data_IF_928240800838
#
_entry.id   IF_928240800838
#
_cell.length_a   1.000
_cell.length_b   1.000
_cell.length_c   1.000
_cell.angle_alpha   90.00
_cell.angle_beta   90.00
_cell.angle_gamma   90.00
#
_symmetry.space_group_name_H-M   'P 1'
#
loop_
_entity.id
_entity.type
_entity.pdbx_description
1 polymer ?
#
# COMPACT_ATOMS: atom_id res chain seq x y z
N UNK A 1 13.42 -11.01 -22.30
CA UNK A 1 14.45 -10.80 -21.94
C UNK A 1 14.15 -10.08 -19.85
N UNK A 2 14.52 -10.49 -19.01
CA UNK A 2 13.75 -10.41 -17.61
C UNK A 2 14.97 -9.14 -17.11
N UNK A 3 15.03 -7.84 -16.54
CA UNK A 3 16.18 -7.77 -16.53
C UNK A 3 15.45 -6.80 -15.12
N UNK A 4 16.72 -6.91 -13.86
CA UNK A 4 16.74 -5.88 -12.66
C UNK A 4 17.97 -5.62 -12.16
N UNK A 5 18.13 -4.16 -12.58
CA UNK A 5 19.27 -3.69 -12.37
C UNK A 5 19.39 -2.24 -12.29
N UNK A 6 20.38 -1.71 -11.15
CA UNK A 6 20.43 -0.16 -11.40
C UNK A 6 21.04 0.47 -10.07
N UNK A 7 20.50 -0.68 -8.89
CA UNK A 7 21.06 0.09 -7.65
C UNK A 7 22.59 0.79 -7.55
N UNK A 8 23.24 -0.15 -7.99
CA UNK A 8 25.03 0.48 -8.02
C UNK A 8 25.56 1.43 -8.92
N UNK A 9 24.66 1.92 -9.90
CA UNK A 9 24.66 2.53 -11.08
C UNK A 9 24.20 3.96 -10.32
N UNK A 10 23.50 4.34 -9.30
CA UNK A 10 23.30 5.72 -8.63
C UNK A 10 24.15 6.29 -8.14
N UNK A 11 25.05 5.75 -7.33
CA UNK A 11 26.50 5.88 -6.88
C UNK A 11 27.49 6.48 -7.63
N UNK A 12 27.69 6.22 -8.96
CA UNK A 12 28.27 7.46 -9.91
C UNK A 12 27.58 7.76 -10.93
N UNK A 13 27.64 9.03 -10.52
CA UNK A 13 27.10 10.60 -11.46
C UNK A 13 26.95 10.47 -12.64
N UNK A 14 27.94 9.92 -13.28
CA UNK A 14 28.10 9.29 -15.03
C UNK A 14 27.37 7.99 -15.22
N UNK A 15 27.14 6.86 -14.13
CA UNK A 15 26.47 6.03 -14.93
C UNK A 15 24.82 6.57 -14.27
N UNK A 16 24.50 7.02 -13.32
CA UNK A 16 23.51 7.56 -12.96
C UNK A 16 22.69 8.23 -14.49
N UNK A 17 23.54 9.32 -14.65
CA UNK A 17 23.09 10.18 -15.58
C UNK A 17 22.54 9.80 -17.08
N UNK A 18 23.44 8.54 -17.34
CA UNK A 18 23.37 7.83 -19.06
C UNK A 18 22.52 6.83 -18.20
N UNK A 19 21.89 6.20 -17.27
CA UNK A 19 21.59 4.85 -17.08
C UNK A 19 20.47 4.65 -18.35
N UNK A 20 19.43 5.40 -18.53
CA UNK A 20 18.67 5.43 -19.93
C UNK A 20 18.61 5.18 -20.68
N UNK A 21 19.85 5.78 -20.95
CA UNK A 21 20.50 5.79 -22.35
C UNK A 21 21.14 4.31 -22.77
N UNK A 22 22.27 4.13 -21.77
CA UNK A 22 22.58 2.25 -21.82
C UNK A 22 21.71 1.24 -21.79
N UNK A 23 20.47 1.26 -20.70
CA UNK A 23 20.02 0.36 -20.75
C UNK A 23 19.13 0.50 -22.27
N UNK A 24 18.35 1.40 -23.06
CA UNK A 24 18.13 1.74 -24.51
C UNK A 24 18.77 0.75 -25.36
N UNK A 25 20.24 1.19 -25.63
CA UNK A 25 21.10 0.61 -26.05
C UNK A 25 21.63 -1.08 -25.67
N UNK A 26 21.51 -1.43 -24.33
CA UNK A 26 21.67 -2.73 -24.12
C UNK A 26 20.07 -3.70 -24.82
N UNK A 27 19.12 -2.79 -24.81
CA UNK A 27 18.01 -4.08 -25.52
C UNK A 27 17.93 -3.59 -26.73
N UNK A 28 18.91 -2.91 -27.10
CA UNK A 28 18.41 -2.76 -29.31
C UNK A 28 19.94 -3.48 -29.63
N UNK A 29 20.89 -3.82 -28.48
CA UNK A 29 21.97 -5.24 -29.48
C UNK A 29 21.58 -6.23 -28.86
N UNK A 30 21.05 -6.61 -27.75
CA UNK A 30 20.49 -7.98 -27.51
C UNK A 30 19.69 -8.37 -28.78
N UNK A 31 18.77 -7.47 -29.55
CA UNK A 31 18.15 -8.02 -30.38
C UNK A 31 18.70 -8.23 -31.69
N UNK A 32 19.44 -7.26 -32.04
CA UNK A 32 20.51 -7.34 -33.35
C UNK A 32 21.54 -8.40 -33.08
N UNK A 33 22.14 -8.71 -31.72
CA UNK A 33 23.14 -9.58 -31.44
C UNK A 33 22.72 -11.33 -31.55
N UNK A 34 21.26 -11.20 -31.04
CA UNK A 34 20.48 -12.74 -30.91
C UNK A 34 19.77 -12.68 -32.28
N UNK A 35 19.93 -11.73 -33.52
CA UNK A 35 18.68 -12.06 -34.05
C UNK A 35 17.27 -11.84 -33.72
N UNK A 36 17.24 -11.29 -32.79
CA UNK A 36 15.82 -11.39 -32.31
C UNK A 36 15.36 -10.27 -32.55
N UNK A 37 14.59 -9.60 -33.17
CA UNK A 37 13.93 -8.08 -33.40
C UNK A 37 12.54 -7.77 -32.65
N UNK A 38 11.79 -9.23 -32.17
CA UNK A 38 10.92 -8.82 -31.61
C UNK A 38 10.84 -9.62 -29.79
N UNK A 39 12.58 -9.62 -29.26
CA UNK A 39 12.37 -10.01 -27.85
C UNK A 39 11.68 -8.80 -27.24
N UNK A 40 11.29 -9.26 -26.01
CA UNK A 40 10.83 -8.18 -25.32
C UNK A 40 11.39 -8.62 -24.23
N UNK A 41 11.35 -7.37 -23.42
CA UNK A 41 11.66 -6.59 -22.50
C UNK A 41 11.35 -6.65 -21.24
N UNK A 42 11.40 -6.74 -20.13
CA UNK A 42 10.66 -6.58 -18.39
C UNK A 42 11.52 -6.03 -17.94
N UNK A 43 11.57 -5.15 -17.55
CA UNK A 43 12.32 -3.93 -16.71
C UNK A 43 11.68 -3.39 -15.24
N UNK A 44 12.54 -4.46 -14.18
CA UNK A 44 11.99 -4.35 -13.00
C UNK A 44 12.36 -3.07 -12.35
N UNK A 45 11.15 -2.48 -11.69
CA UNK A 45 11.26 -1.32 -10.61
C UNK A 45 12.61 -1.71 -9.26
N UNK A 46 13.65 -0.19 -9.40
CA UNK A 46 13.72 -0.54 -7.98
C UNK A 46 13.36 -0.48 -6.54
N UNK A 47 13.60 -1.33 -5.68
CA UNK A 47 13.06 -1.71 -4.54
C UNK A 47 13.06 -0.15 -3.35
N UNK A 48 12.01 0.55 -3.39
CA UNK A 48 11.82 1.47 -2.61
C UNK A 48 11.59 1.67 -0.74
N UNK A 49 11.55 0.79 -0.87
CA UNK A 49 10.64 -0.09 0.53
C UNK A 49 11.38 0.16 1.91
N UNK A 50 13.11 0.38 1.82
CA UNK A 50 13.89 0.30 2.95
C UNK A 50 14.00 1.79 3.42
N UNK A 51 14.75 1.76 4.38
CA UNK A 51 15.39 3.26 4.62
C UNK A 51 16.60 3.59 3.51
N UNK A 52 16.97 2.60 3.01
CA UNK A 52 17.77 2.86 1.48
C UNK A 52 17.10 3.71 0.50
N UNK A 53 15.52 3.27 0.60
CA UNK A 53 15.08 3.93 -0.37
C UNK A 53 14.43 5.33 -0.12
N UNK A 54 14.35 5.69 1.10
CA UNK A 54 14.22 7.02 1.59
C UNK A 54 15.73 7.82 1.98
N UNK A 55 16.77 7.15 2.24
CA UNK A 55 17.86 8.04 1.93
C UNK A 55 18.75 8.59 0.83
N UNK A 56 18.43 7.47 -0.28
CA UNK A 56 18.96 7.31 -1.42
C UNK A 56 17.45 7.94 -2.35
N UNK A 57 16.28 8.37 -1.80
CA UNK A 57 15.22 8.60 -2.59
C UNK A 57 15.67 9.45 -3.78
N UNK A 58 16.36 10.30 -3.86
CA UNK A 58 16.68 11.37 -5.28
C UNK A 58 17.45 10.68 -6.69
N UNK A 59 18.36 9.29 -5.94
CA UNK A 59 19.22 8.54 -6.84
C UNK A 59 18.29 7.69 -7.43
N UNK A 60 17.68 6.81 -6.72
CA UNK A 60 16.73 5.98 -6.84
C UNK A 60 15.64 6.48 -7.79
N UNK A 61 15.09 7.52 -7.99
CA UNK A 61 14.13 8.32 -8.23
C UNK A 61 14.68 8.63 -10.17
N UNK A 62 16.22 9.06 -10.14
CA UNK A 62 16.98 9.38 -11.25
C UNK A 62 17.06 8.02 -12.23
N UNK A 63 16.95 7.08 -11.29
CA UNK A 63 17.38 5.52 -12.08
C UNK A 63 15.59 5.18 -12.42
N UNK A 64 14.79 5.35 -11.67
CA UNK A 64 13.26 5.09 -12.15
C UNK A 64 13.18 5.99 -13.75
N UNK A 65 13.49 7.22 -13.59
CA UNK A 65 13.20 8.24 -14.62
C UNK A 65 13.61 7.19 -15.69
N UNK A 66 15.16 6.72 -15.67
CA UNK A 66 15.79 6.08 -16.73
C UNK A 66 15.09 4.69 -17.19
N UNK A 67 14.85 3.85 -16.11
CA UNK A 67 13.45 2.47 -16.79
C UNK A 67 12.37 2.90 -17.57
N UNK A 68 11.68 4.00 -16.81
CA UNK A 68 10.63 4.66 -17.40
C UNK A 68 10.71 4.91 -18.75
N UNK A 69 11.61 5.69 -19.21
CA UNK A 69 11.67 6.79 -20.48
C UNK A 69 12.25 5.76 -21.04
N UNK A 70 13.13 4.77 -21.17
CA UNK A 70 13.51 3.43 -22.08
C UNK A 70 11.94 2.28 -22.06
N UNK A 71 11.33 2.33 -21.34
CA UNK A 71 9.59 1.26 -21.36
C UNK A 71 8.62 1.77 -22.24
N UNK A 72 8.59 3.76 -21.78
CA UNK A 72 7.66 3.94 -22.73
C UNK A 72 7.96 4.62 -24.36
N UNK A 73 9.47 3.70 -24.62
CA UNK A 73 10.05 4.64 -25.72
C UNK A 73 9.72 3.20 -26.69
N UNK A 74 9.90 2.16 -25.86
CA UNK A 74 10.30 0.64 -26.71
C UNK A 74 9.07 0.15 -26.65
N UNK A 75 8.00 -0.14 -27.95
CA UNK A 75 6.94 -1.07 -27.51
C UNK A 75 7.06 -2.47 -27.34
N UNK A 76 8.20 -2.97 -27.08
CA UNK A 76 8.20 -4.86 -26.76
C UNK A 76 9.28 -4.35 -25.33
N UNK A 77 8.99 -3.10 -24.62
CA UNK A 77 9.81 -3.20 -23.36
C UNK A 77 8.47 -2.72 -22.59
N UNK A 78 8.20 -3.51 -20.56
CA UNK A 78 7.46 -3.35 -20.01
C UNK A 78 8.07 -2.96 -18.87
N UNK A 79 7.64 -1.92 -18.07
CA UNK A 79 7.91 -1.67 -17.24
C UNK A 79 7.22 -2.17 -16.08
N UNK A 80 8.10 -3.13 -15.30
CA UNK A 80 7.51 -4.09 -13.93
C UNK A 80 7.83 -3.34 -12.20
N UNK A 81 6.15 -2.97 -12.45
CA UNK A 81 6.31 -2.33 -10.64
C UNK A 81 6.48 -3.43 -9.61
N UNK A 82 8.05 -3.29 -8.79
CA UNK A 82 8.05 -4.31 -7.82
C UNK A 82 8.71 -3.26 -6.39
N UNK A 83 8.15 -1.98 -6.22
CA UNK A 83 8.45 -1.59 -5.29
C UNK A 83 7.49 -1.82 -4.30
N UNK A 84 6.70 -2.74 -4.33
CA UNK A 84 5.68 -3.17 -3.29
C UNK A 84 5.96 -4.62 -3.54
N UNK A 85 6.94 -5.17 -3.26
CA UNK A 85 7.61 -6.68 -3.29
C UNK A 85 8.06 -6.45 -2.19
N UNK A 86 8.11 -7.66 -0.95
CA UNK A 86 8.71 -7.59 0.43
C UNK A 86 9.91 -7.52 0.49
N UNK A 87 11.01 -7.45 1.56
CA UNK A 87 12.18 -7.51 1.39
C UNK A 87 12.73 -7.80 2.69
N UNK A 88 14.17 -8.12 2.63
CA UNK A 88 14.64 -8.74 3.89
C UNK A 88 14.41 -7.98 4.90
N UNK A 89 14.28 -8.43 6.36
CA UNK A 89 13.98 -7.53 7.58
C UNK A 89 14.90 -8.10 8.46
N UNK A 90 15.67 -7.06 9.09
CA UNK A 90 16.70 -7.34 9.77
C UNK A 90 17.78 -6.73 10.51
N UNK A 91 18.15 -6.47 11.67
CA UNK A 91 18.55 -5.14 12.76
C UNK A 91 20.43 -5.23 12.53
N UNK A 92 21.10 -5.73 11.41
CA UNK A 92 22.61 -5.71 11.18
C UNK A 92 22.85 -5.73 10.02
N UNK A 93 23.17 -4.08 9.82
CA UNK A 93 23.62 -3.83 8.08
C UNK A 93 22.36 -3.80 7.45
N UNK A 94 21.58 -4.71 7.44
CA UNK A 94 20.49 -5.25 6.65
C UNK A 94 19.10 -4.97 6.59
N UNK A 95 19.32 -3.15 6.95
CA UNK A 95 18.45 -2.43 5.93
C UNK A 95 18.54 -2.16 4.59
N UNK A 96 19.62 -2.85 4.15
CA UNK A 96 19.51 -2.42 3.07
C UNK A 96 18.63 -3.23 2.15
N UNK A 97 18.33 -3.00 0.17
CA UNK A 97 17.60 -2.88 -0.48
C UNK A 97 17.53 -4.30 -1.27
N UNK A 98 17.59 -5.34 -0.46
CA UNK A 98 18.09 -6.36 -1.18
C UNK A 98 16.59 -7.23 -0.53
N UNK A 99 16.30 -7.85 -2.17
CA UNK A 99 15.41 -9.16 -1.51
C UNK A 99 15.50 -10.42 -0.84
N UNK A 100 14.73 -10.49 0.24
CA UNK A 100 15.15 -11.96 0.93
C UNK A 100 14.17 -12.94 0.42
N UNK A 101 14.18 -13.97 0.91
CA UNK A 101 13.52 -15.02 0.31
C UNK A 101 11.90 -14.92 -0.33
N UNK A 102 11.39 -14.63 0.85
CA UNK A 102 9.80 -14.01 0.31
C UNK A 102 9.99 -13.06 -0.86
N UNK A 103 10.60 -11.78 -0.66
CA UNK A 103 10.88 -10.77 -2.18
C UNK A 103 11.23 -11.43 -3.29
N UNK A 104 12.15 -12.60 -3.26
CA UNK A 104 13.00 -13.00 -4.51
C UNK A 104 11.48 -14.41 -5.54
N UNK A 105 11.05 -14.75 -4.19
CA UNK A 105 9.12 -15.13 -4.65
C UNK A 105 8.63 -14.10 -5.49
N UNK A 106 8.20 -13.28 -4.64
CA UNK A 106 7.70 -12.43 -5.25
C UNK A 106 7.53 -11.71 -6.40
N UNK A 107 8.89 -11.20 -6.25
CA UNK A 107 9.42 -10.75 -8.13
C UNK A 107 10.07 -11.45 -8.85
N UNK A 108 9.59 -12.86 -8.64
CA UNK A 108 9.67 -14.10 -9.78
C UNK A 108 8.23 -13.83 -9.91
N UNK A 109 6.88 -14.10 -9.25
CA UNK A 109 5.35 -13.96 -9.76
C UNK A 109 5.56 -12.42 -10.43
N UNK A 110 5.70 -11.50 -9.87
CA UNK A 110 5.83 -10.27 -11.01
C UNK A 110 6.02 -10.04 -12.35
N UNK A 111 7.23 -10.56 -12.41
CA UNK A 111 7.93 -11.02 -13.81
C UNK A 111 7.24 -12.04 -14.88
N UNK A 112 6.57 -13.30 -13.98
CA UNK A 112 5.95 -14.24 -14.50
C UNK A 112 4.54 -13.51 -14.90
N UNK A 113 3.76 -12.92 -14.70
CA UNK A 113 2.59 -12.13 -14.54
C UNK A 113 2.69 -11.05 -16.14
N UNK A 114 3.86 -10.41 -15.74
CA UNK A 114 4.09 -9.54 -16.87
C UNK A 114 4.13 -10.53 -18.26
N UNK A 115 4.67 -11.24 -18.33
CA UNK A 115 4.99 -12.38 -19.51
C UNK A 115 3.51 -13.33 -19.83
N UNK A 116 3.02 -13.91 -18.83
CA UNK A 116 1.69 -14.50 -18.66
C UNK A 116 0.76 -13.69 -19.78
N UNK A 117 0.54 -12.48 -19.52
CA UNK A 117 -0.25 -11.39 -19.92
C UNK A 117 -0.07 -10.94 -21.30
N UNK A 118 1.11 -10.94 -21.74
CA UNK A 118 1.76 -10.66 -22.70
C UNK A 118 1.20 -11.49 -23.77
N UNK A 119 1.39 -12.86 -23.33
CA UNK A 119 1.03 -13.78 -24.11
C UNK A 119 -0.52 -14.49 -24.16
N UNK A 120 -1.84 -13.73 -23.59
CA UNK A 120 -2.86 -14.25 -23.22
C UNK A 120 -2.76 -15.27 -22.11
N UNK A 121 -2.25 -15.32 -22.01
CA UNK A 121 -2.26 -16.88 -20.29
C UNK A 121 -2.11 -16.76 -18.91
N UNK A 122 -2.41 -15.18 -18.55
CA UNK A 122 -2.32 -14.59 -17.07
C UNK A 122 -3.90 -15.30 -16.80
N UNK A 123 -3.85 -15.77 -15.56
CA UNK A 123 -4.97 -16.12 -15.26
C UNK A 123 -6.22 -15.17 -14.54
N UNK A 124 -6.63 -14.59 -15.32
CA UNK A 124 -7.80 -13.82 -14.53
C UNK A 124 -9.19 -14.43 -13.52
N UNK A 125 -9.22 -14.04 -12.03
CA UNK A 125 -10.08 -14.47 -11.50
C UNK A 125 -11.06 -13.25 -10.81
N UNK A 126 -12.35 -12.84 -11.43
CA UNK A 126 -12.88 -12.01 -11.22
C UNK A 126 -13.90 -12.55 -10.23
N UNK A 127 -14.01 -11.30 -9.64
CA UNK A 127 -14.97 -12.04 -8.35
C UNK A 127 -15.96 -11.00 -8.07
N UNK A 128 -16.84 -10.65 -9.05
CA UNK A 128 -17.86 -9.55 -9.22
C UNK A 128 -19.05 -10.11 -7.90
N UNK A 129 -19.42 -8.75 -7.84
CA UNK A 129 -20.60 -8.74 -6.52
C UNK A 129 -21.62 -9.10 -7.25
N UNK A 130 -21.90 -10.28 -7.02
CA UNK A 130 -23.16 -10.53 -7.99
C UNK A 130 -24.82 -9.93 -7.83
N UNK A 131 -25.18 -9.67 -6.34
CA UNK A 131 -25.83 -9.65 -5.72
C UNK A 131 -25.59 -8.21 -4.79
N UNK A 132 -26.31 -6.95 -5.40
CA UNK A 132 -26.07 -5.55 -5.04
C UNK A 132 -26.93 -5.68 -3.45
N UNK A 133 -25.70 -5.78 -2.57
CA UNK A 133 -26.56 -5.80 -1.07
C UNK A 133 -27.13 -4.50 0.05
N UNK A 134 -27.15 -3.60 -1.21
CA UNK A 134 -27.51 -2.53 -0.40
C UNK A 134 -28.99 -2.18 -1.35
N UNK A 135 -29.80 -1.59 -0.52
CA UNK A 135 -31.40 -1.09 -0.92
C UNK A 135 -31.43 0.52 -1.98
N UNK A 136 -31.65 0.23 -3.09
CA UNK A 136 -31.79 1.62 -3.64
C UNK A 136 -32.57 2.71 -2.56
N UNK A 137 -31.92 3.75 -2.78
CA UNK A 137 -31.77 4.84 -2.08
C UNK A 137 -31.24 5.01 -0.59
N UNK A 138 -30.91 2.64 0.29
CA UNK A 138 -30.17 3.48 1.11
C UNK A 138 -29.21 4.01 1.58
N UNK A 139 -29.18 4.21 2.82
CA UNK A 139 -27.28 4.71 3.37
C UNK A 139 -26.56 3.54 3.49
N UNK A 140 -25.28 4.24 3.17
CA UNK A 140 -23.95 3.15 2.68
C UNK A 140 -23.21 4.23 3.68
N UNK A 141 -22.37 4.10 4.82
CA UNK A 141 -21.15 3.87 5.72
C UNK A 141 -20.12 3.40 4.51
N UNK A 142 -19.42 4.10 3.84
CA UNK A 142 -18.03 4.01 3.54
C UNK A 142 -17.01 4.20 4.16
N UNK A 143 -16.08 3.22 4.63
CA UNK A 143 -14.50 3.44 5.09
C UNK A 143 -13.51 3.30 4.45
N UNK A 144 -12.78 4.12 4.20
CA UNK A 144 -11.97 3.85 3.94
C UNK A 144 -10.05 3.30 4.68
N UNK A 145 -9.67 2.51 4.09
CA UNK A 145 -8.22 1.84 4.30
C UNK A 145 -7.30 2.22 3.83
N UNK A 146 -6.01 2.79 4.69
CA UNK A 146 -5.21 3.45 3.66
C UNK A 146 -3.87 2.70 4.46
N UNK A 147 -2.89 2.94 3.46
CA UNK A 147 -1.60 2.85 4.04
C UNK A 147 -0.45 2.01 4.03
N UNK A 148 0.65 1.75 4.21
CA UNK A 148 2.34 0.89 3.92
C UNK A 148 1.54 -0.76 3.90
N UNK A 149 3.06 -1.00 4.64
CA UNK A 149 3.11 -2.12 4.58
C UNK A 149 2.27 -3.18 5.36
N UNK A 150 1.70 -2.93 6.65
CA UNK A 150 0.91 -3.76 7.42
C UNK A 150 -0.51 -3.13 7.18
N UNK A 151 -0.72 -2.75 6.32
CA UNK A 151 -1.70 -1.96 5.99
C UNK A 151 -2.74 -2.92 4.76
N UNK A 152 -1.67 -2.86 3.53
CA UNK A 152 -1.05 -3.46 2.55
C UNK A 152 -1.63 -5.67 3.48
N UNK A 153 -0.74 -5.92 4.18
CA UNK A 153 -0.88 -7.16 4.35
C UNK A 153 -0.11 -8.03 3.92
N UNK A 154 1.64 -7.36 4.26
CA UNK A 154 2.69 -7.98 3.41
C UNK A 154 3.19 -9.37 4.24
N UNK A 155 2.90 -9.74 5.15
CA UNK A 155 3.01 -11.07 6.30
C UNK A 155 2.24 -11.61 6.84
N UNK A 156 0.78 -10.95 6.41
CA UNK A 156 -0.85 -12.10 6.38
C UNK A 156 -0.82 -12.73 5.12
N UNK A 157 -1.12 -14.09 5.74
CA UNK A 157 -1.06 -15.06 4.66
C UNK A 157 -2.18 -16.09 4.93
N UNK A 158 -3.07 -15.99 3.61
CA UNK A 158 -4.47 -17.04 3.55
C UNK A 158 -4.24 -18.66 3.91
N UNK A 159 -2.75 -18.80 4.13
CA UNK A 159 -2.75 -20.48 4.46
C UNK A 159 -2.25 -20.65 5.95
N UNK A 160 -2.15 -19.03 6.64
CA UNK A 160 -2.13 -19.13 7.84
C UNK A 160 -3.71 -18.71 8.49
N UNK A 161 -4.35 -18.37 7.63
CA UNK A 161 -5.42 -17.84 7.92
C UNK A 161 -6.52 -19.07 8.24
N UNK A 162 -6.23 -19.49 7.25
CA UNK A 162 -6.63 -21.17 7.26
C UNK A 162 -7.08 -21.62 8.55
N UNK A 163 -6.00 -21.35 9.30
CA UNK A 163 -5.79 -22.25 10.60
C UNK A 163 -6.22 -21.42 12.25
N UNK A 164 -5.91 -20.07 11.70
CA UNK A 164 -6.69 -19.47 12.97
C UNK A 164 -7.61 -18.94 12.30
N UNK A 165 -8.57 -18.70 11.53
CA UNK A 165 -10.19 -18.60 11.33
C UNK A 165 -10.45 -18.56 10.12
N UNK A 166 -10.76 -19.95 9.23
CA UNK A 166 -11.45 -20.37 8.18
C UNK A 166 -12.45 -19.05 7.92
N UNK A 167 -13.27 -18.99 8.84
CA UNK A 167 -14.62 -18.27 7.70
C UNK A 167 -14.13 -16.73 7.37
N UNK A 168 -12.95 -16.27 7.87
CA UNK A 168 -12.82 -15.24 7.28
C UNK A 168 -11.87 -15.25 5.68
N UNK A 169 -11.76 -16.56 5.09
CA UNK A 169 -11.43 -17.23 3.61
C UNK A 169 -13.06 -16.77 2.97
N UNK A 170 -14.05 -16.74 3.51
CA UNK A 170 -15.10 -16.62 2.71
C UNK A 170 -15.40 -15.24 1.81
N UNK A 171 -15.89 -14.98 1.03
CA UNK A 171 -16.60 -14.12 0.27
C UNK A 171 -17.84 -13.56 0.93
N UNK A 172 -17.46 -12.34 1.62
CA UNK A 172 -19.05 -11.98 2.05
C UNK A 172 -19.63 -11.00 1.34
N UNK A 173 -20.09 -11.35 0.85
CA UNK A 173 -21.80 -10.38 -0.43
C UNK A 173 -22.44 -9.24 0.02
N UNK A 174 -22.23 -9.36 1.24
CA UNK A 174 -22.67 -8.19 2.28
C UNK A 174 -22.01 -7.02 1.94
N UNK A 175 -21.01 -6.95 2.12
CA UNK A 175 -20.14 -5.52 1.73
C UNK A 175 -19.18 -5.75 0.69
N UNK A 176 -19.81 -4.29 -0.04
CA UNK A 176 -19.03 -3.90 -1.28
C UNK A 176 -17.77 -3.48 -1.03
N UNK A 177 -16.47 -4.10 -1.74
CA UNK A 177 -15.21 -4.23 -1.24
C UNK A 177 -14.61 -3.69 -2.80
N UNK A 178 -13.62 -2.16 -2.55
CA UNK A 178 -13.06 -1.88 -3.90
C UNK A 178 -11.47 -1.72 -3.31
N UNK A 179 -10.73 -2.05 -4.32
CA UNK A 179 -9.26 -1.64 -3.59
C UNK A 179 -8.53 -1.37 -4.75
N UNK A 180 -7.15 -0.81 -4.55
CA UNK A 180 -6.18 -0.57 -5.22
C UNK A 180 -4.78 -0.58 -4.37
N UNK A 181 -4.02 -1.98 -4.61
CA UNK A 181 -3.07 -2.16 -3.82
C UNK A 181 -1.77 -2.14 -4.86
N UNK A 182 -0.64 -1.82 -4.20
CA UNK A 182 0.96 -1.72 -4.31
C UNK A 182 1.18 -0.42 -5.16
N UNK A 183 0.76 0.47 -4.65
CA UNK A 183 0.77 1.52 -5.97
C UNK A 183 0.22 1.84 -7.16
N UNK A 184 -1.14 0.39 -7.23
CA UNK A 184 -2.16 0.33 -8.34
C UNK A 184 -1.38 -1.35 -9.03
N UNK A 185 -0.72 -1.80 -8.94
CA UNK A 185 0.24 -3.28 -9.12
C UNK A 185 -1.42 -4.16 -9.34
N UNK A 186 -2.29 -3.97 -8.38
CA UNK A 186 -3.70 -4.56 -8.62
C UNK A 186 -4.83 -4.08 -7.84
N UNK A 187 -5.65 -3.72 -8.90
CA UNK A 187 -6.70 -2.89 -8.47
C UNK A 187 -7.87 -3.90 -8.65
N UNK A 188 -8.97 -3.35 -7.93
CA UNK A 188 -10.29 -4.69 -8.03
C UNK A 188 -11.26 -3.80 -9.58
N UNK A 189 -11.87 -4.52 -9.87
CA UNK A 189 -13.18 -4.80 -11.59
C UNK A 189 -14.07 -3.88 -10.85
N UNK A 190 -14.54 -2.80 -10.62
CA UNK A 190 -15.52 -2.19 -9.73
C UNK A 190 -15.64 -2.51 -8.01
N UNK A 191 -16.69 -3.11 -7.59
CA UNK A 191 -17.39 -3.15 -6.28
C UNK A 191 -17.19 -5.30 -6.63
N UNK A 192 -16.18 -5.48 -5.68
CA UNK A 192 -16.16 -7.31 -5.13
C UNK A 192 -16.75 -7.10 -3.79
N UNK A 193 -17.55 -8.55 -3.89
CA UNK A 193 -17.39 -8.94 -2.48
C UNK A 193 -16.29 -8.83 -1.65
N UNK A 194 -16.40 -8.56 -0.06
CA UNK A 194 -15.21 -8.50 0.89
C UNK A 194 -14.59 -10.09 0.72
N UNK A 195 -13.14 -10.38 1.00
CA UNK A 195 -12.08 -11.23 1.00
C UNK A 195 -11.16 -10.80 0.73
N UNK A 196 -10.38 -12.14 0.85
CA UNK A 196 -8.92 -12.13 0.65
C UNK A 196 -8.53 -11.18 -1.15
N UNK A 197 -7.78 -10.33 -1.05
CA UNK A 197 -7.85 -9.61 -2.43
C UNK A 197 -6.04 -9.58 -2.45
N UNK A 198 -5.30 -9.98 -1.73
CA UNK A 198 -4.01 -9.82 -2.03
C UNK A 198 -3.08 -10.23 -3.23
N UNK A 199 -2.27 -10.14 -3.78
CA UNK A 199 -1.96 -10.28 -5.21
C UNK A 199 -0.73 -11.88 -4.71
N UNK A 200 -0.13 -12.09 -3.70
CA UNK A 200 0.54 -13.32 -3.20
C UNK A 200 -0.16 -13.70 -2.02
N UNK A 201 -1.28 -14.49 -2.37
CA UNK A 201 -2.13 -15.11 -1.11
C UNK A 201 -1.97 -14.22 0.23
N UNK A 202 -1.89 -13.30 0.04
CA UNK A 202 -2.10 -12.01 1.33
C UNK A 202 -3.57 -11.65 1.38
N UNK A 203 -3.68 -11.02 2.73
CA UNK A 203 -4.86 -10.08 3.20
C UNK A 203 -4.17 -8.89 4.41
N UNK A 204 -4.78 -7.44 4.31
CA UNK A 204 -5.00 -6.74 5.45
C UNK A 204 -5.74 -7.26 5.97
N UNK A 205 -6.09 -5.93 7.26
CA UNK A 205 -6.73 -5.77 8.09
C UNK A 205 -8.43 -5.63 7.65
N UNK A 206 -8.72 -5.71 6.38
CA UNK A 206 -9.76 -5.15 6.13
C UNK A 206 -11.10 -6.55 6.31
N UNK A 207 -10.48 -7.78 6.15
CA UNK A 207 -11.42 -8.99 6.28
C UNK A 207 -12.05 -8.84 7.79
N UNK A 208 -11.01 -9.03 9.52
CA UNK A 208 -11.06 -8.48 10.24
C UNK A 208 -12.01 -7.41 10.93
N UNK A 209 -11.65 -6.41 9.85
CA UNK A 209 -12.06 -4.93 9.66
C UNK A 209 -13.53 -4.72 9.43
N UNK A 210 -14.07 -5.52 8.45
CA UNK A 210 -15.01 -6.06 7.96
C UNK A 210 -16.17 -6.29 8.59
N UNK A 211 -16.12 -7.77 9.17
CA UNK A 211 -16.67 -8.75 9.77
C UNK A 211 -16.91 -8.16 11.03
N UNK A 212 -15.96 -7.25 11.87
CA UNK A 212 -16.57 -6.66 13.53
C UNK A 212 -17.27 -5.62 12.67
N UNK A 213 -17.48 -4.80 11.99
CA UNK A 213 -18.09 -3.79 11.66
C UNK A 213 -19.59 -4.04 11.12
N UNK A 214 -19.69 -5.26 10.34
CA UNK A 214 -20.88 -6.06 9.90
C UNK A 214 -21.65 -6.67 11.41
N UNK A 215 -21.11 -7.19 12.18
CA UNK A 215 -21.42 -7.99 13.05
C UNK A 215 -22.24 -6.94 14.45
N UNK A 216 -21.70 -5.47 14.12
CA UNK A 216 -22.04 -4.73 14.68
C UNK A 216 -23.05 -3.28 14.28
N UNK A 217 -22.96 -3.20 13.51
CA UNK A 217 -23.71 -2.46 12.40
C UNK A 217 -25.24 -3.26 11.90
N UNK A 218 -25.20 -4.14 11.30
CA UNK A 218 -26.20 -4.91 10.80
C UNK A 218 -26.19 -4.89 9.55
N UNK A 219 -25.55 -4.44 8.22
CA UNK A 219 -25.12 -3.97 7.04
C UNK A 219 -25.31 -2.34 6.74
N UNK A 220 -25.24 -2.04 5.40
CA UNK A 220 -25.32 -0.84 5.14
C UNK A 220 -23.63 -0.43 5.18
N UNK A 221 -22.67 -1.26 5.16
CA UNK A 221 -21.48 -1.12 5.31
C UNK A 221 -20.49 -1.27 3.95
N UNK A 222 -19.63 -0.38 3.62
CA UNK A 222 -18.72 -0.81 2.26
C UNK A 222 -17.34 -0.13 2.90
N UNK A 223 -16.31 -1.02 2.24
CA UNK A 223 -14.96 -0.66 2.11
C UNK A 223 -13.96 -0.46 0.83
N UNK A 224 -13.77 0.74 1.05
CA UNK A 224 -12.51 0.84 0.08
C UNK A 224 -11.41 0.42 0.79
N UNK A 225 -9.90 -0.12 -0.08
CA UNK A 225 -8.98 0.14 0.48
C UNK A 225 -7.89 0.45 -0.70
N UNK A 226 -7.10 1.49 -0.68
CA UNK A 226 -5.48 1.87 -1.19
C UNK A 226 -4.38 2.03 -0.32
N UNK A 227 -3.78 0.68 -0.66
CA UNK A 227 -2.48 0.67 -0.13
C UNK A 227 -1.22 0.86 -1.39
N UNK A 228 0.11 1.48 -0.64
CA UNK A 228 1.02 1.09 -1.60
C UNK A 228 2.34 0.81 -0.59
N UNK A 229 2.58 -0.66 -0.06
CA UNK A 229 3.72 -1.13 0.68
C UNK A 229 4.75 -0.24 0.52
N UNK A 230 5.51 0.15 -0.84
CA UNK A 230 6.73 0.62 -0.51
C UNK A 230 6.58 2.16 -0.53
N UNK A 231 5.89 2.29 -0.74
CA UNK A 231 5.58 3.93 0.26
C UNK A 231 5.84 4.32 1.20
N UNK A 232 6.11 5.73 1.90
CA UNK A 232 6.14 6.48 3.19
C UNK A 232 5.46 7.62 3.08
N UNK A 233 5.49 8.45 4.74
CA UNK A 233 4.41 8.80 4.97
C UNK A 233 4.51 10.30 3.98
N UNK A 234 5.68 10.89 3.37
CA UNK A 234 5.91 11.72 2.26
C UNK A 234 5.24 11.79 1.13
N UNK A 235 5.09 10.50 0.62
CA UNK A 235 4.40 10.37 -0.31
C UNK A 235 2.96 10.50 -0.40
N UNK A 236 2.67 10.40 0.62
CA UNK A 236 0.91 10.35 0.95
C UNK A 236 0.76 12.21 1.60
N UNK A 237 1.57 13.46 1.30
CA UNK A 237 1.88 14.43 1.58
C UNK A 237 0.71 15.09 0.16
N UNK A 238 0.47 16.40 0.35
CA UNK A 238 -0.28 17.08 -0.49
C UNK A 238 0.63 17.22 -1.60
N UNK A 239 1.59 17.71 -1.37
CA UNK A 239 3.31 18.48 -2.05
C UNK A 239 3.96 17.72 -2.57
N UNK A 240 3.66 16.03 -1.75
CA UNK A 240 5.09 14.90 -1.96
C UNK A 240 6.18 14.96 -2.20
N UNK A 241 6.87 14.41 -2.58
CA UNK A 241 8.50 14.70 -2.62
C UNK A 241 9.13 15.10 -3.96
N UNK A 242 10.18 15.12 -4.15
CA UNK A 242 11.09 15.63 -5.50
C UNK A 242 10.99 14.46 -6.47
N UNK A 243 10.22 12.99 -5.88
CA UNK A 243 10.47 11.90 -6.55
C UNK A 243 8.77 11.65 -7.00
N UNK A 244 8.84 12.25 -8.29
CA UNK A 244 6.91 12.37 -8.23
C UNK A 244 6.31 11.44 -8.70
N UNK A 245 6.82 10.43 -9.36
CA UNK A 245 6.13 9.19 -9.80
C UNK A 245 6.17 8.64 -8.41
N UNK A 246 6.32 8.98 -7.21
CA UNK A 246 6.05 8.22 -6.36
C UNK A 246 4.87 8.70 -5.04
N UNK A 247 4.04 10.20 -5.90
CA UNK A 247 3.15 10.92 -5.57
C UNK A 247 1.57 10.23 -5.07
N UNK A 248 1.42 9.85 -4.12
CA UNK A 248 0.02 9.08 -3.94
C UNK A 248 -1.03 9.86 -3.33
N UNK A 249 -0.80 11.11 -2.84
CA UNK A 249 -1.81 11.89 -2.39
C UNK A 249 -3.10 11.69 -3.69
N UNK A 250 -2.61 12.69 -4.90
CA UNK A 250 -3.86 13.09 -5.57
C UNK A 250 -4.36 11.40 -6.18
N UNK A 251 -4.04 10.47 -6.20
CA UNK A 251 -4.49 9.45 -6.57
C UNK A 251 -5.36 8.53 -5.66
N UNK A 252 -4.65 8.95 -3.97
CA UNK A 252 -5.59 8.55 -3.09
C UNK A 252 -6.69 9.42 -2.79
N UNK A 253 -7.00 10.71 -3.01
CA UNK A 253 -8.17 11.37 -3.06
C UNK A 253 -8.92 11.06 -4.25
N UNK A 254 -8.29 10.95 -5.60
CA UNK A 254 -9.27 10.34 -6.83
C UNK A 254 -10.32 9.16 -6.05
N UNK A 255 -9.30 8.03 -5.59
CA UNK A 255 -9.62 6.75 -5.52
C UNK A 255 -10.87 6.80 -4.80
N UNK A 256 -11.04 7.35 -3.55
CA UNK A 256 -12.16 8.22 -2.42
C UNK A 256 -13.35 8.51 -3.35
N UNK A 257 -13.22 9.74 -4.04
CA UNK A 257 -13.75 10.38 -5.04
C UNK A 257 -14.72 9.73 -5.73
N UNK A 258 -14.04 8.83 -6.48
CA UNK A 258 -14.56 7.68 -7.49
C UNK A 258 -15.61 6.53 -6.48
N UNK A 259 -14.92 6.07 -5.84
CA UNK A 259 -15.27 5.18 -4.52
C UNK A 259 -17.25 5.73 -4.13
N UNK A 260 -16.98 7.33 -3.79
CA UNK A 260 -18.12 7.52 -3.41
C UNK A 260 -18.95 7.60 -4.33
N UNK A 261 -18.63 8.69 -5.27
CA UNK A 261 -19.65 8.27 -6.84
C UNK A 261 -20.33 7.11 -7.25
N UNK A 262 -19.25 6.25 -7.43
CA UNK A 262 -19.90 5.20 -8.20
C UNK A 262 -21.16 4.35 -6.55
N UNK A 263 -20.80 4.42 -5.67
CA UNK A 263 -22.50 3.96 -4.79
C UNK A 263 -23.27 5.40 -5.09
N UNK A 264 -23.06 6.70 -5.24
CA UNK A 264 -24.23 7.38 -5.86
C UNK A 264 -24.44 7.26 -7.00
N UNK A 265 -24.33 6.88 -7.67
CA UNK A 265 -24.53 6.01 -9.21
C UNK A 265 -24.90 5.39 -8.94
N UNK A 266 -25.17 4.59 -8.16
CA UNK A 266 -25.56 3.30 -8.08
C UNK A 266 -27.30 3.56 -6.57
N UNK A 267 -27.33 4.85 -6.75
CA UNK A 267 -28.78 5.29 -6.08
C UNK A 267 -28.02 5.03 -4.53
N UNK A 268 -27.31 5.33 -3.83
CA UNK A 268 -27.07 4.76 -2.42
C UNK A 268 -26.60 6.54 -1.92
N UNK A 269 -27.64 6.48 -0.88
CA UNK A 269 -26.83 8.05 -0.05
C UNK A 269 -25.39 7.51 0.66
N UNK A 270 -24.67 8.17 0.22
CA UNK A 270 -23.15 7.50 0.96
C UNK A 270 -22.25 8.41 2.12
N UNK A 271 -22.17 8.25 3.32
CA UNK A 271 -21.86 8.49 4.10
C UNK A 271 -20.14 8.07 4.23
N UNK A 272 -19.06 8.98 4.39
CA UNK A 272 -17.66 8.94 4.52
C UNK A 272 -17.65 8.67 5.76
N UNK A 273 -17.66 7.54 6.55
CA UNK A 273 -17.66 7.43 7.41
C UNK A 273 -16.18 7.80 8.42
N UNK A 274 -15.27 7.14 7.73
CA UNK A 274 -13.79 7.83 8.34
C UNK A 274 -12.92 7.09 7.38
N UNK A 275 -11.28 7.83 7.73
CA UNK A 275 -9.79 6.78 6.81
C UNK A 275 -9.52 6.72 7.87
N UNK A 276 -9.16 5.35 7.59
CA UNK A 276 -8.24 4.55 8.99
C UNK A 276 -6.42 4.73 7.93
N UNK A 277 -5.94 5.02 8.74
CA UNK A 277 -4.37 4.80 8.42
C UNK A 277 -3.87 4.09 9.50
N UNK A 278 -2.48 3.35 8.84
CA UNK A 278 -1.55 2.60 9.70
C UNK A 278 0.01 3.27 9.43
N UNK A 279 0.06 3.80 10.48
CA UNK A 279 1.82 4.85 10.46
C UNK A 279 2.65 3.93 9.68
N UNK A 280 3.40 4.50 9.05
CA UNK A 280 4.63 3.68 8.08
C UNK A 280 4.99 3.27 9.27
N UNK A 281 5.81 1.92 9.06
CA UNK A 281 6.94 1.31 9.83
C UNK A 281 8.29 2.13 9.18
N UNK A 282 8.58 1.92 8.50
CA UNK A 282 9.77 2.72 7.62
C UNK A 282 10.34 3.77 8.28
N UNK A 283 8.94 4.79 8.43
CA UNK A 283 9.44 6.69 8.29
C UNK A 283 9.39 6.01 10.13
N UNK A 284 8.83 5.20 10.89
CA UNK A 284 9.54 5.29 12.55
C UNK A 284 11.21 4.69 12.58
N UNK A 285 11.59 3.98 11.22
CA UNK A 285 13.19 3.53 11.48
C UNK A 285 14.03 4.98 11.21
N UNK A 286 13.71 5.64 10.66
CA UNK A 286 14.52 6.53 10.16
C UNK A 286 13.97 8.32 10.95
N UNK A 287 15.53 8.91 11.42
CA UNK A 287 14.99 9.63 12.19
C UNK A 287 14.53 10.88 11.60
N UNK A 288 15.30 11.28 10.51
CA UNK A 288 14.26 12.39 9.38
C UNK A 288 13.11 12.28 9.38
N UNK A 289 13.01 11.40 8.77
CA UNK A 289 10.92 10.74 8.52
C UNK A 289 10.57 10.34 9.75
N UNK A 290 10.78 9.87 10.64
CA UNK A 290 9.97 9.96 12.25
C UNK A 290 9.92 11.31 13.07
N UNK A 291 10.66 12.10 13.06
CA UNK A 291 10.75 13.61 13.18
C UNK A 291 9.71 14.27 12.59
N UNK A 292 9.21 13.86 10.81
CA UNK A 292 8.78 14.53 10.33
C UNK A 292 7.22 13.87 10.28
N UNK A 293 6.44 12.95 10.69
CA UNK A 293 6.01 12.20 10.87
C UNK A 293 4.30 13.10 11.07
N UNK A 294 4.38 13.20 12.61
CA UNK A 294 3.58 14.32 13.12
C UNK A 294 2.88 15.70 12.09
N UNK A 295 3.87 16.26 11.66
CA UNK A 295 3.78 16.92 10.51
C UNK A 295 2.95 17.02 9.46
N UNK A 296 3.72 15.54 9.06
CA UNK A 296 2.82 15.41 7.57
C UNK A 296 1.78 14.86 7.81
N UNK A 297 1.48 13.89 8.65
CA UNK A 297 0.38 13.32 8.88
C UNK A 297 -1.01 14.43 9.04
N UNK A 298 -0.67 15.50 10.19
CA UNK A 298 -1.04 17.05 9.79
C UNK A 298 -1.87 17.45 8.35
N UNK A 299 -0.78 17.76 7.75
CA UNK A 299 -1.04 17.79 6.56
C UNK A 299 -1.65 17.08 5.86
N UNK A 300 -1.59 16.00 5.61
CA UNK A 300 -2.71 14.69 4.76
C UNK A 300 -3.76 14.90 5.56
N UNK A 301 -4.49 15.20 6.22
CA UNK A 301 -5.13 14.74 7.41
C UNK A 301 -6.13 16.38 7.12
N UNK A 302 -5.61 18.01 7.05
CA UNK A 302 -5.91 18.99 6.55
C UNK A 302 -6.46 18.81 5.82
N UNK A 303 -5.62 18.71 4.59
CA UNK A 303 -5.50 19.11 2.84
C UNK A 303 -7.12 18.09 2.33
N UNK A 304 -6.96 16.53 2.90
CA UNK A 304 -8.03 15.77 2.60
C UNK A 304 -9.36 16.20 3.35
N UNK A 305 -9.47 16.88 4.02
CA UNK A 305 -11.01 17.12 4.46
C UNK A 305 -11.42 18.34 3.45
N UNK A 306 -10.08 19.26 3.32
CA UNK A 306 -10.69 20.32 1.77
C UNK A 306 -11.04 20.06 0.98
N UNK A 307 -9.78 18.80 0.25
CA UNK A 307 -10.17 18.36 -0.98
C UNK A 307 -11.82 17.27 -1.21
N UNK A 308 -11.86 16.53 -0.10
CA UNK A 308 -13.11 15.99 0.07
C UNK A 308 -14.52 16.83 0.46
N UNK A 309 -14.24 17.90 1.06
CA UNK A 309 -15.13 18.87 1.14
C UNK A 309 -16.11 18.27 2.57
N UNK A 310 -15.44 17.64 3.44
CA UNK A 310 -15.74 17.24 4.69
C UNK A 310 -14.94 17.88 5.85
N UNK A 311 -15.20 18.85 6.57
CA UNK A 311 -13.90 19.73 7.57
C UNK A 311 -14.03 18.54 8.91
N UNK A 312 -15.42 17.97 8.71
CA UNK A 312 -15.05 16.87 10.03
C UNK A 312 -15.01 15.43 9.74
N UNK A 313 -13.95 15.19 9.17
CA UNK A 313 -14.34 13.99 8.69
C UNK A 313 -13.16 13.24 9.17
N UNK A 314 -13.35 12.40 10.11
CA UNK A 314 -12.88 11.57 11.35
C UNK A 314 -11.50 10.79 10.42
N UNK A 315 -10.77 10.96 11.18
CA UNK A 315 -9.37 9.90 10.66
C UNK A 315 -9.06 9.08 11.89
N UNK A 316 -8.93 7.99 11.48
CA UNK A 316 -7.97 6.99 12.93
C UNK A 316 -7.05 6.27 12.56
N UNK A 317 -5.87 6.92 13.20
CA UNK A 317 -4.72 6.34 12.65
C UNK A 317 -4.25 5.87 14.03
N UNK A 318 -3.52 4.41 13.34
CA UNK A 318 -3.08 3.09 14.27
C UNK A 318 -1.72 3.45 14.33
N UNK A 319 -1.06 2.83 15.39
CA UNK A 319 0.51 3.00 15.67
C UNK A 319 0.87 1.96 16.10
N UNK A 320 1.79 1.08 15.54
CA UNK A 320 2.15 0.07 16.36
C UNK A 320 3.85 0.50 17.20
N UNK A 321 4.03 -0.43 18.49
CA UNK A 321 5.35 -0.05 19.06
C UNK A 321 6.43 0.81 17.80
N UNK A 322 7.11 2.32 18.15
CA UNK A 322 8.04 2.38 17.02
C UNK A 322 8.93 1.76 17.26
N UNK A 323 9.74 1.52 16.29
CA UNK A 323 11.18 0.58 16.51
C UNK A 323 12.32 1.04 17.33
N UNK A 324 12.64 -0.14 17.95
CA UNK A 324 13.53 0.29 19.19
C UNK A 324 15.04 0.42 18.99
N UNK A 325 15.04 1.32 18.71
CA UNK A 325 17.00 1.55 18.51
C UNK A 325 17.58 3.04 18.66
N UNK A 326 18.99 2.66 19.64
CA UNK A 326 18.99 4.13 19.57
C UNK A 326 19.49 5.08 18.82
N UNK A 327 19.79 4.73 17.15
CA UNK A 327 19.39 5.86 16.51
C UNK A 327 18.01 6.84 16.27
N UNK A 328 17.38 6.44 16.62
CA UNK A 328 15.72 6.72 17.00
C UNK A 328 14.88 6.62 17.75
N UNK A 329 15.09 6.24 19.31
CA UNK A 329 14.46 6.29 20.53
C UNK A 329 15.08 7.47 21.26
N UNK A 330 15.48 8.53 20.79
CA UNK A 330 15.41 10.06 21.20
C UNK A 330 14.43 10.81 20.87
N UNK A 331 13.55 10.16 19.78
CA UNK A 331 12.74 10.70 18.84
C UNK A 331 11.13 10.18 19.74
N UNK A 332 10.48 10.35 20.66
CA UNK A 332 9.08 10.10 21.06
C UNK A 332 7.98 10.37 20.48
N UNK A 333 8.35 9.77 18.96
CA UNK A 333 7.09 10.03 17.84
C UNK A 333 5.68 9.53 18.71
N UNK A 334 5.68 8.77 19.90
CA UNK A 334 4.28 8.37 19.79
C UNK A 334 3.56 9.19 20.94
N UNK A 335 4.73 10.07 21.85
CA UNK A 335 3.82 11.02 22.30
C UNK A 335 3.40 12.58 21.73
N UNK A 336 4.80 12.48 20.28
CA UNK A 336 4.12 13.68 19.33
C UNK A 336 2.66 13.36 19.02
N UNK A 337 2.41 12.51 18.20
CA UNK A 337 0.95 11.96 18.12
C UNK A 337 -0.17 11.90 18.65
N UNK A 338 0.10 11.93 20.07
CA UNK A 338 -0.82 11.71 21.33
C UNK A 338 -1.14 13.38 21.12
N UNK A 339 -0.36 14.24 20.99
CA UNK A 339 -0.20 15.51 21.20
C UNK A 339 -1.34 16.23 19.83
N UNK A 340 -0.63 15.69 18.52
CA UNK A 340 -1.57 16.16 17.49
C UNK A 340 -2.61 15.29 17.22
N UNK A 341 -3.17 14.52 18.10
CA UNK A 341 -4.54 13.77 17.96
C UNK A 341 -5.46 14.56 19.25
N UNK A 342 -5.15 15.04 20.44
CA UNK A 342 -5.52 16.10 21.41
C UNK A 342 -5.85 17.20 20.91
N UNK A 343 -5.10 18.01 19.52
CA UNK A 343 -5.23 18.83 19.43
C UNK A 343 -6.50 18.80 17.89
N UNK A 344 -7.44 17.74 17.70
CA UNK A 344 -8.32 17.70 16.75
C UNK A 344 -8.73 16.55 16.89
N UNK A 345 -10.12 16.76 17.24
CA UNK A 345 -11.35 15.91 17.97
C UNK A 345 -11.69 15.20 17.11
N UNK A 346 -11.74 15.36 15.21
CA UNK A 346 -11.99 14.48 14.46
C UNK A 346 -10.67 13.86 14.22
N UNK A 347 -9.24 13.40 14.77
CA UNK A 347 -8.15 12.58 15.00
C UNK A 347 -8.31 11.53 16.05
N UNK A 348 -8.35 10.28 15.65
CA UNK A 348 -8.72 9.38 16.74
C UNK A 348 -7.33 8.53 16.63
N UNK A 349 -6.60 8.65 17.68
CA UNK A 349 -5.10 7.89 17.71
C UNK A 349 -5.28 6.49 18.36
N UNK A 350 -5.08 5.13 17.46
CA UNK A 350 -5.50 3.90 18.35
C UNK A 350 -4.01 3.17 18.60
N UNK A 351 -3.83 3.15 19.54
CA UNK A 351 -2.29 2.05 20.09
C UNK A 351 -2.38 0.86 19.86
N UNK A 352 -1.83 0.67 18.38
CA UNK A 352 -1.47 -1.08 18.61
C UNK A 352 -0.31 -2.25 19.09
N UNK A 353 -0.55 -1.58 20.62
CA UNK A 353 0.39 -2.20 21.05
C UNK A 353 0.18 -3.21 22.15
N UNK A 354 -0.46 -3.92 21.90
CA UNK A 354 -0.90 -5.00 22.23
C UNK A 354 -1.43 -5.96 21.38
N UNK A 355 -0.62 -6.02 20.11
CA UNK A 355 -0.89 -6.48 19.11
C UNK A 355 -0.35 -7.92 19.42
N UNK A 356 -0.53 -9.48 18.74
CA UNK A 356 -0.14 -10.90 18.92
C UNK A 356 1.94 -10.62 18.70
N UNK A 357 2.54 -11.22 19.25
CA UNK A 357 3.86 -10.98 19.44
C UNK A 357 4.56 -11.67 18.09
N UNK A 358 5.04 -10.38 17.27
CA UNK A 358 5.56 -10.53 16.51
C UNK A 358 7.42 -11.16 15.96
N UNK A 359 7.37 -12.17 14.89
CA UNK A 359 8.61 -13.07 14.88
C UNK A 359 10.02 -12.00 14.10
N UNK A 360 9.25 -11.14 12.96
CA UNK A 360 9.85 -10.13 12.43
C UNK A 360 9.70 -8.19 12.97
N UNK A 361 11.05 -7.80 12.86
CA UNK A 361 10.45 -5.98 13.14
C UNK A 361 9.51 -5.95 12.07
N UNK A 362 9.11 -4.60 12.76
CA UNK A 362 8.34 -3.49 11.54
C UNK A 362 7.10 -4.31 10.98
N UNK A 363 7.08 -5.43 10.24
CA UNK A 363 5.60 -6.02 9.93
C UNK A 363 5.11 -7.14 10.57
N UNK A 364 3.74 -6.86 10.50
CA UNK A 364 2.72 -7.64 11.38
C UNK A 364 2.30 -8.94 10.54
N UNK A 365 2.29 -9.93 11.12
CA UNK A 365 1.76 -11.42 10.91
C UNK A 365 0.39 -11.40 10.70
N UNK A 366 -0.08 -12.61 10.36
CA UNK A 366 -1.37 -13.04 10.15
C UNK A 366 -2.26 -12.82 11.39
N UNK A 367 -2.02 -13.29 12.44
CA UNK A 367 -2.26 -13.28 13.72
C UNK A 367 -2.65 -11.60 14.20
N UNK A 368 -1.50 -11.16 14.05
CA UNK A 368 -1.87 -9.76 14.50
C UNK A 368 -2.29 -9.02 13.64
N UNK A 369 -2.54 -8.82 12.34
CA UNK A 369 -3.27 -8.49 11.12
C UNK A 369 -4.52 -8.64 11.04
N UNK A 370 -5.05 -10.32 11.83
CA UNK A 370 -6.63 -9.88 12.25
C UNK A 370 -6.93 -9.32 13.40
N UNK A 371 -5.99 -9.25 14.43
CA UNK A 371 -6.08 -8.42 15.57
C UNK A 371 -5.93 -6.96 15.61
N UNK A 372 -5.33 -5.97 14.94
CA UNK A 372 -5.17 -4.65 13.74
C UNK A 372 -6.62 -4.60 13.41
N UNK A 373 -7.00 -5.14 12.24
CA UNK A 373 -8.54 -5.07 11.92
C UNK A 373 -9.44 -4.82 12.95
N UNK A 374 -9.78 -5.53 13.95
CA UNK A 374 -10.15 -5.84 15.10
C UNK A 374 -10.23 -4.45 16.20
N UNK A 375 -8.96 -4.20 16.32
CA UNK A 375 -8.51 -2.71 17.05
C UNK A 375 -9.36 -1.59 16.41
N UNK A 376 -9.27 -1.41 14.59
CA UNK A 376 -9.85 -0.41 13.83
C UNK A 376 -11.28 -0.95 14.22
N UNK A 377 -11.65 -1.53 13.88
CA UNK A 377 -13.16 -1.49 14.11
C UNK A 377 -13.75 -0.98 15.48
N UNK A 378 -13.26 -1.84 16.81
CA UNK A 378 -13.42 -1.52 18.04
C UNK A 378 -13.30 0.45 17.90
N UNK A 379 -12.17 0.78 17.42
CA UNK A 379 -11.98 2.08 17.93
C UNK A 379 -13.10 2.60 17.33
N UNK A 380 -13.24 2.68 15.86
CA UNK A 380 -14.91 3.20 15.41
C UNK A 380 -15.60 2.84 16.01
N UNK A 381 -16.27 1.54 16.64
CA UNK A 381 -17.12 1.67 17.09
C UNK A 381 -17.14 2.29 18.75
N UNK A 382 -16.39 2.49 19.23
CA UNK A 382 -16.36 3.15 20.84
C UNK A 382 -16.42 4.16 20.55
N UNK A 383 -15.92 5.41 20.00
CA UNK A 383 -15.48 6.52 19.04
C UNK A 383 -17.46 7.09 18.91
N UNK A 384 -17.85 6.40 18.07
CA UNK A 384 -18.97 6.77 17.41
C UNK A 384 -20.24 6.44 18.26
N UNK A 385 -19.91 6.07 19.40
CA UNK A 385 -20.83 6.04 20.61
C UNK A 385 -20.92 6.73 22.19
N UNK A 386 -19.64 7.61 21.41
CA UNK A 386 -19.46 8.58 22.87
C UNK A 386 -20.42 9.69 22.27
#
# INVERSE_FOLDING_TARGET
>A
FMWHQGENDMFNESYMANYGANLANFLARWRRDLKSPDLKFYIGELCTKTIWGMDLRPRMYAISKGQKAVTEADPLAEYIPTAHVGVEIGGGVGLHYHYGTLGQLEHGVNYADAYLRTIGKLPESPRPLVKWPYQKGGKVKLFIIAGHRNMEGERAFVQELERLDADLLADDGNIAYKYSLGGGYKVSDGWEPLGPAGYYDSFGPELSFGRALEASLGGGIALAKFTHSGSQIIDWTPEGSMARSRHLYPQFIAFIKEAMADLQGRGQEVELAGIFYHVGENDMSFSPYRKAAPERLQSIIAQSRIDLGRPALEWYVSQQPPTDDKRVNAIDVTAELVKVAAADENLIHLKAFDLPKQEKELVIDTAGIIRLGELLARGYLQHAAA
#
